data_IF_656425251576
#
_entry.id   IF_656425251576
#
_cell.length_a   1.000
_cell.length_b   1.000
_cell.length_c   1.000
_cell.angle_alpha   90.00
_cell.angle_beta   90.00
_cell.angle_gamma   90.00
#
_symmetry.space_group_name_H-M   'P 1'
#
loop_
_entity.id
_entity.type
_entity.pdbx_description
1 polymer ?
#
# COMPACT_ATOMS: atom_id res chain seq x y z
N UNK A 1 9.01 36.57 3.50
CA UNK A 1 8.09 37.48 4.22
C UNK A 1 7.01 36.36 3.46
N UNK A 2 7.09 35.40 2.45
CA UNK A 2 5.89 34.87 1.71
C UNK A 2 5.98 33.34 2.36
N UNK A 3 7.11 32.90 2.03
CA UNK A 3 7.84 31.96 3.69
C UNK A 3 6.70 31.00 4.30
N UNK A 4 6.77 32.45 4.94
CA UNK A 4 5.99 32.03 6.83
C UNK A 4 4.82 32.11 6.67
N UNK A 5 4.01 32.50 5.74
CA UNK A 5 2.76 32.61 5.14
C UNK A 5 2.46 31.51 4.98
N UNK A 6 3.21 30.63 3.59
CA UNK A 6 2.82 29.43 3.30
C UNK A 6 3.30 27.88 4.46
N UNK A 7 4.03 28.34 5.16
CA UNK A 7 3.77 27.72 6.42
C UNK A 7 3.51 27.58 7.16
N UNK A 8 2.97 28.59 7.90
CA UNK A 8 1.92 28.97 8.57
C UNK A 8 0.07 27.88 8.01
N UNK A 9 -0.12 28.69 7.02
CA UNK A 9 -1.59 28.38 6.32
C UNK A 9 -0.92 26.33 6.32
N UNK A 10 0.27 25.79 5.99
CA UNK A 10 0.24 24.23 5.85
C UNK A 10 0.47 23.52 7.60
N UNK A 11 0.99 24.37 8.08
CA UNK A 11 0.93 23.84 9.87
C UNK A 11 -0.60 23.66 10.11
N UNK A 12 -1.52 25.03 10.33
CA UNK A 12 -2.96 25.19 10.72
C UNK A 12 -3.87 23.49 9.72
N UNK A 13 -3.39 23.97 8.52
CA UNK A 13 -3.95 22.38 7.71
C UNK A 13 -3.45 21.05 8.13
N UNK A 14 -2.26 21.50 8.40
CA UNK A 14 -2.24 19.58 9.23
C UNK A 14 -2.45 19.41 10.30
N UNK A 15 -2.69 20.48 11.23
CA UNK A 15 -3.22 20.05 12.77
C UNK A 15 -4.43 19.99 12.24
N UNK A 16 -5.75 20.62 11.78
CA UNK A 16 -6.99 20.71 11.89
C UNK A 16 -6.96 19.21 10.49
N UNK A 17 -6.37 18.21 10.02
CA UNK A 17 -5.69 17.46 9.23
C UNK A 17 -5.92 16.25 10.85
N UNK A 18 -5.03 16.10 11.58
CA UNK A 18 -4.98 15.38 12.11
C UNK A 18 -5.89 15.45 13.32
N UNK A 19 -6.29 16.40 13.74
CA UNK A 19 -7.65 17.02 14.41
C UNK A 19 -8.37 15.79 14.11
N UNK A 20 -9.12 15.65 12.77
CA UNK A 20 -10.01 15.25 12.30
C UNK A 20 -9.72 13.18 12.32
N UNK A 21 -8.53 13.18 12.44
CA UNK A 21 -8.13 11.62 12.03
C UNK A 21 -7.89 11.27 13.26
N UNK A 22 -7.71 11.93 14.29
CA UNK A 22 -8.15 11.53 15.64
C UNK A 22 -8.94 11.17 16.28
N UNK A 23 -10.35 12.48 16.12
CA UNK A 23 -11.79 11.99 16.18
C UNK A 23 -12.17 10.72 15.38
N UNK A 24 -11.65 10.15 14.87
CA UNK A 24 -12.91 9.05 13.84
C UNK A 24 -12.11 7.76 14.04
N UNK A 25 -12.96 6.60 15.16
CA UNK A 25 -12.80 5.33 15.37
C UNK A 25 -11.62 4.62 14.05
N UNK A 26 -12.91 4.75 13.27
CA UNK A 26 -12.17 4.72 11.86
C UNK A 26 -11.06 4.41 11.10
N UNK A 27 -10.89 6.09 11.47
CA UNK A 27 -9.49 6.31 10.95
C UNK A 27 -8.55 5.52 11.76
N UNK A 28 -8.43 5.99 12.72
CA UNK A 28 -7.75 5.79 13.78
C UNK A 28 -7.08 4.16 13.63
N UNK A 29 -8.23 3.17 13.49
CA UNK A 29 -8.42 1.53 13.30
C UNK A 29 -7.48 1.50 12.00
N UNK A 30 -7.47 2.76 11.12
CA UNK A 30 -6.63 2.03 10.07
C UNK A 30 -5.06 2.24 10.03
N UNK A 31 -5.12 3.64 10.80
CA UNK A 31 -3.28 3.97 11.19
C UNK A 31 -3.17 2.68 12.50
N UNK A 32 -3.49 2.03 13.46
CA UNK A 32 -3.28 1.32 14.11
C UNK A 32 -2.50 0.25 13.46
N UNK A 33 -2.75 -0.01 12.09
CA UNK A 33 -2.48 -1.57 11.65
C UNK A 33 -1.37 -0.94 10.89
N UNK A 34 -0.76 -0.02 10.46
CA UNK A 34 0.55 0.37 10.56
C UNK A 34 1.60 -0.14 10.47
N UNK A 35 2.16 -1.49 9.98
CA UNK A 35 3.18 -1.92 10.36
C UNK A 35 2.91 -2.95 11.58
N UNK A 36 1.58 -3.39 11.52
CA UNK A 36 1.05 -5.01 12.02
C UNK A 36 1.70 -5.91 11.54
N UNK A 37 1.97 -6.87 12.55
CA UNK A 37 2.39 -8.27 12.73
C UNK A 37 1.42 -9.66 12.21
N UNK A 38 0.25 -9.00 13.90
CA UNK A 38 -0.84 -9.70 13.00
C UNK A 38 -2.14 -8.96 12.90
N UNK A 39 -2.95 -10.12 12.40
CA UNK A 39 -4.26 -9.43 12.00
C UNK A 39 -5.19 -8.30 13.15
N UNK A 40 -5.05 -8.74 14.22
CA UNK A 40 -5.75 -7.36 15.30
C UNK A 40 -6.98 -8.07 15.26
N UNK A 41 -7.67 -7.67 16.58
CA UNK A 41 -9.15 -8.15 16.80
C UNK A 41 -10.08 -7.46 16.20
N UNK A 42 -11.00 -8.56 15.39
CA UNK A 42 -11.93 -9.15 14.07
C UNK A 42 -11.22 -8.69 12.71
N UNK A 43 -9.96 -8.66 12.82
CA UNK A 43 -8.99 -8.76 11.57
C UNK A 43 -8.75 -7.42 10.54
N UNK A 44 -8.95 -6.45 11.67
CA UNK A 44 -9.27 -5.12 10.91
C UNK A 44 -7.77 -4.94 10.42
N UNK A 45 -6.64 -5.78 10.62
CA UNK A 45 -5.30 -5.29 9.89
C UNK A 45 -5.32 -6.70 8.66
N UNK A 46 -6.09 -7.30 8.86
CA UNK A 46 -5.91 -8.25 7.24
C UNK A 46 -5.75 -8.16 6.31
N UNK A 47 -6.36 -7.11 5.65
CA UNK A 47 -6.25 -6.79 4.43
C UNK A 47 -4.81 -5.84 3.87
N UNK A 48 -3.96 -4.78 4.86
CA UNK A 48 -2.54 -4.70 4.46
C UNK A 48 -1.58 -5.92 5.18
N UNK A 49 -1.96 -6.64 6.39
CA UNK A 49 -0.79 -7.59 6.35
C UNK A 49 -0.95 -8.77 4.99
N UNK A 50 -1.60 -9.10 4.93
CA UNK A 50 -2.03 -10.13 3.63
C UNK A 50 -1.60 -9.74 2.48
N UNK A 51 -1.41 -8.46 2.80
CA UNK A 51 -0.93 -7.99 1.01
C UNK A 51 0.31 -7.75 1.23
N UNK A 52 1.40 -7.61 2.64
CA UNK A 52 2.79 -7.06 2.51
C UNK A 52 3.30 -8.50 2.60
N UNK A 53 2.08 -9.44 3.19
CA UNK A 53 3.36 -10.99 2.96
C UNK A 53 2.72 -11.82 1.52
N UNK A 54 2.34 -11.33 0.84
CA UNK A 54 2.35 -11.47 -0.35
C UNK A 54 3.40 -10.70 -1.09
N UNK A 55 3.98 -9.68 -1.20
CA UNK A 55 4.98 -8.93 -1.93
C UNK A 55 6.07 -9.78 -0.88
N UNK A 56 6.06 -10.63 -0.05
CA UNK A 56 7.53 -11.10 0.75
C UNK A 56 7.45 -12.65 0.15
N UNK A 57 6.58 -13.15 0.24
CA UNK A 57 6.89 -14.58 -0.45
C UNK A 57 7.20 -14.92 -1.85
N UNK A 58 6.89 -13.79 -2.60
CA UNK A 58 7.46 -13.70 -4.27
C UNK A 58 8.82 -14.29 -3.99
N UNK A 59 9.99 -13.39 -3.82
CA UNK A 59 11.14 -13.37 -3.48
C UNK A 59 11.61 -12.50 -5.20
N UNK A 60 13.01 -13.45 -5.07
CA UNK A 60 13.69 -12.46 -6.85
C UNK A 60 12.81 -12.91 -8.07
N UNK A 61 12.42 -14.00 -8.17
CA UNK A 61 12.09 -14.19 -9.47
C UNK A 61 10.46 -14.80 -9.68
N UNK A 62 9.67 -14.79 -8.33
CA UNK A 62 8.49 -15.33 -8.08
C UNK A 62 7.82 -16.76 -7.95
N UNK A 63 7.05 -17.05 -7.14
CA UNK A 63 6.69 -18.17 -6.92
C UNK A 63 6.03 -19.26 -8.31
N UNK A 64 5.89 -18.11 -9.26
CA UNK A 64 5.58 -18.30 -11.04
C UNK A 64 3.76 -18.09 -11.24
N UNK A 65 3.88 -18.01 -12.38
CA UNK A 65 2.30 -17.46 -12.75
C UNK A 65 0.97 -17.86 -12.06
N UNK A 66 0.43 -17.93 -11.75
CA UNK A 66 -0.73 -19.00 -11.53
C UNK A 66 -0.54 -19.86 -9.97
N UNK A 67 0.37 -19.22 -9.47
CA UNK A 67 0.74 -20.15 -8.20
C UNK A 67 0.91 -19.10 -6.76
N UNK A 68 0.76 -18.22 -6.95
CA UNK A 68 0.02 -17.17 -5.96
C UNK A 68 -1.13 -17.52 -5.04
N UNK A 69 -0.66 -18.13 -3.56
CA UNK A 69 -1.72 -18.37 -2.79
C UNK A 69 -2.22 -17.41 -2.13
N UNK A 70 -2.08 -15.97 -2.10
CA UNK A 70 -2.89 -14.93 -1.55
C UNK A 70 -4.26 -14.47 -1.88
N UNK A 71 -3.95 -15.05 -3.39
CA UNK A 71 -4.81 -14.47 -4.15
C UNK A 71 -6.32 -15.51 -4.15
N UNK A 72 -6.71 -16.71 -3.16
CA UNK A 72 -7.61 -17.68 -3.34
C UNK A 72 -7.93 -17.47 -2.01
N UNK A 73 -8.00 -16.38 -1.39
CA UNK A 73 -9.27 -16.03 -0.65
C UNK A 73 -8.47 -15.89 1.33
N UNK A 74 -7.04 -15.55 1.25
CA UNK A 74 -6.20 -15.05 2.10
C UNK A 74 -6.48 -13.47 2.02
N UNK A 75 -6.14 -12.92 1.06
CA UNK A 75 -6.13 -11.58 0.81
C UNK A 75 -7.84 -11.73 0.20
N UNK A 76 -7.99 -10.45 0.84
CA UNK A 76 -9.65 -9.90 0.44
C UNK A 76 -8.98 -8.75 -0.67
N UNK A 77 -9.96 -8.86 -1.65
CA UNK A 77 -10.19 -7.80 -3.18
C UNK A 77 -9.07 -7.85 -4.00
N UNK A 78 -7.92 -8.70 -3.52
CA UNK A 78 -7.08 -9.13 -4.13
C UNK A 78 -6.71 -8.71 -5.65
N UNK A 79 -7.56 -8.95 -6.56
CA UNK A 79 -7.75 -8.93 -7.90
C UNK A 79 -8.44 -6.99 -8.01
N UNK A 80 -8.56 -6.01 -7.50
CA UNK A 80 -8.45 -4.69 -7.42
C UNK A 80 -7.41 -3.78 -6.78
N UNK A 81 -7.81 -4.05 -5.58
CA UNK A 81 -6.86 -2.66 -4.81
C UNK A 81 -4.96 -3.43 -4.27
N UNK A 82 -4.60 -4.45 -4.71
CA UNK A 82 -3.94 -5.07 -4.40
C UNK A 82 -3.31 -6.10 -5.37
N UNK A 83 -3.52 -5.60 -6.41
CA UNK A 83 -3.09 -6.65 -7.87
C UNK A 83 -1.56 -6.56 -7.86
N UNK A 84 -1.13 -5.39 -7.53
CA UNK A 84 0.01 -5.25 -7.30
C UNK A 84 1.24 -6.02 -6.26
N UNK A 85 0.61 -6.58 -5.08
CA UNK A 85 0.89 -7.61 -4.23
C UNK A 85 1.24 -9.15 -5.04
N UNK A 86 -0.31 -9.84 -5.18
CA UNK A 86 -0.21 -10.65 -6.71
C UNK A 86 0.73 -10.95 -7.38
N UNK A 87 0.96 -9.68 -7.89
CA UNK A 87 1.79 -9.62 -8.77
C UNK A 87 3.29 -9.47 -8.27
N UNK A 88 3.98 -9.17 -7.21
CA UNK A 88 4.73 -9.71 -6.36
C UNK A 88 5.47 -11.21 -6.09
N UNK A 89 3.89 -11.38 -5.61
CA UNK A 89 4.25 -13.22 -5.14
C UNK A 89 4.61 -13.87 -6.48
N UNK A 90 3.74 -13.53 -7.46
CA UNK A 90 3.73 -14.56 -8.75
C UNK A 90 5.32 -14.28 -9.49
N UNK A 91 5.47 -13.03 -9.57
CA UNK A 91 6.73 -12.83 -10.67
C UNK A 91 7.72 -11.86 -9.82
N UNK A 92 7.82 -12.26 -8.42
CA UNK A 92 9.15 -11.59 -7.78
C UNK A 92 9.13 -10.28 -8.05
N UNK A 93 10.68 -9.69 -7.19
CA UNK A 93 11.45 -8.37 -7.41
C UNK A 93 11.38 -8.01 -9.09
N UNK A 94 11.66 -9.08 -10.00
CA UNK A 94 12.04 -8.82 -11.25
C UNK A 94 11.12 -8.23 -12.15
N UNK A 95 9.57 -9.13 -11.80
CA UNK A 95 7.95 -8.32 -12.36
C UNK A 95 8.01 -7.66 -11.78
N UNK A 96 8.29 -7.06 -10.44
CA UNK A 96 7.41 -6.07 -9.77
C UNK A 96 8.03 -4.41 -10.28
N UNK A 97 9.78 -4.58 -9.83
CA UNK A 97 10.59 -4.00 -10.59
C UNK A 97 10.18 -3.67 -12.58
N UNK A 98 9.84 -4.21 -12.76
CA UNK A 98 9.27 -4.40 -14.33
C UNK A 98 8.28 -3.15 -14.21
N UNK A 99 7.42 -3.35 -13.82
CA UNK A 99 5.86 -3.23 -13.73
C UNK A 99 6.18 -1.37 -12.98
N UNK A 100 7.04 -1.48 -12.44
CA UNK A 100 7.29 0.08 -11.79
C UNK A 100 7.91 1.32 -13.17
N UNK A 101 9.13 -0.06 -13.75
CA UNK A 101 9.32 1.01 -14.53
C UNK A 101 9.04 1.34 -15.99
N UNK A 102 7.24 0.84 -16.11
CA UNK A 102 6.95 0.90 -16.87
C UNK A 102 5.92 1.78 -17.10
N UNK A 103 5.69 1.84 -15.66
CA UNK A 103 4.89 3.19 -14.84
C UNK A 103 5.92 4.86 -15.24
N UNK A 104 6.60 4.14 -14.52
CA UNK A 104 7.63 5.23 -14.50
C UNK A 104 7.97 6.15 -16.32
N UNK A 105 8.64 4.81 -17.41
CA UNK A 105 8.50 5.13 -18.60
C UNK A 105 7.15 6.06 -19.29
N UNK A 106 5.61 5.47 -18.68
CA UNK A 106 4.50 5.86 -18.63
C UNK A 106 4.88 7.78 -18.40
N UNK A 107 5.02 7.77 -17.09
CA UNK A 107 5.12 9.00 -16.70
C UNK A 107 5.65 10.31 -17.52
N UNK A 108 7.08 9.42 -17.09
CA UNK A 108 8.13 10.24 -18.47
C UNK A 108 7.56 10.73 -19.80
N UNK A 109 7.29 9.66 -20.57
CA UNK A 109 6.39 9.67 -21.54
C UNK A 109 5.16 11.12 -21.85
N UNK A 110 4.45 11.33 -20.80
CA UNK A 110 3.51 12.05 -20.49
C UNK A 110 4.02 13.30 -20.05
N UNK A 111 4.75 13.54 -19.67
CA UNK A 111 5.61 15.25 -19.15
C UNK A 111 6.00 15.56 -20.59
N UNK A 112 6.73 14.66 -21.58
CA UNK A 112 8.12 14.77 -22.77
C UNK A 112 7.11 15.57 -23.56
#
# INVERSE_FOLDING_TARGET
APTRLFASVLAVAAAIGALLIWTSPNRMARLSCLGATDAGPADICLQPLHGSYALASGGLFGSGLGAGVEKWGQLPEAHTDFIFAVTGEELGLAGTLSVLALFAALGYAGIR
#
